data_IF_752335531158
#
_entry.id   IF_752335531158
#
_cell.length_a   1.000
_cell.length_b   1.000
_cell.length_c   1.000
_cell.angle_alpha   90.00
_cell.angle_beta   90.00
_cell.angle_gamma   90.00
#
_symmetry.space_group_name_H-M   'P 1'
#
loop_
_entity.id
_entity.type
_entity.pdbx_description
1 polymer ?
#
# COMPACT_ATOMS: atom_id res chain seq x y z
N UNK A 1 44.61 14.68 -53.05
CA UNK A 1 43.66 15.54 -52.70
C UNK A 1 42.80 15.09 -51.42
N UNK A 2 43.41 15.12 -50.14
CA UNK A 2 42.33 16.71 -49.10
C UNK A 2 41.00 15.87 -48.45
N UNK A 3 40.63 15.74 -47.36
CA UNK A 3 41.34 16.11 -45.98
C UNK A 3 41.18 15.42 -44.79
N UNK A 4 42.06 14.37 -43.86
CA UNK A 4 42.06 15.17 -42.71
C UNK A 4 41.69 15.17 -41.50
N UNK A 5 41.37 14.56 -40.32
CA UNK A 5 40.90 14.34 -38.92
C UNK A 5 41.38 15.66 -38.19
N UNK A 6 40.17 15.90 -37.39
CA UNK A 6 39.70 16.24 -36.34
C UNK A 6 38.99 15.97 -35.11
N UNK A 7 39.34 14.39 -34.41
CA UNK A 7 39.33 15.07 -32.99
C UNK A 7 38.24 16.45 -32.32
N UNK A 8 37.58 15.80 -31.32
CA UNK A 8 37.36 16.84 -30.29
C UNK A 8 36.85 15.94 -28.72
N UNK A 9 38.11 16.08 -28.25
CA UNK A 9 37.90 15.48 -26.81
C UNK A 9 37.73 16.61 -25.85
N UNK A 10 36.19 16.08 -25.05
CA UNK A 10 36.32 17.23 -23.48
C UNK A 10 35.60 16.34 -22.84
N UNK A 11 36.21 15.42 -21.90
CA UNK A 11 36.17 15.41 -20.20
C UNK A 11 35.97 16.41 -19.75
N UNK A 12 34.95 16.86 -18.60
CA UNK A 12 34.90 17.97 -17.73
C UNK A 12 33.87 16.99 -16.73
N UNK A 13 35.72 16.31 -15.90
CA UNK A 13 35.13 16.18 -14.31
C UNK A 13 35.88 17.36 -13.21
N UNK A 14 34.57 18.05 -12.90
CA UNK A 14 34.75 18.95 -12.07
C UNK A 14 34.69 18.01 -10.44
N UNK A 15 36.27 17.81 -9.84
CA UNK A 15 35.35 17.42 -8.22
C UNK A 15 34.91 18.26 -7.05
N UNK A 16 35.32 17.77 -5.93
CA UNK A 16 35.65 18.42 -4.89
C UNK A 16 34.54 19.42 -4.20
N UNK A 17 34.04 18.92 -2.91
CA UNK A 17 33.74 19.40 -1.83
C UNK A 17 34.03 20.56 -0.93
N UNK A 18 33.13 20.40 0.08
CA UNK A 18 33.44 21.34 1.63
C UNK A 18 32.20 22.44 1.48
N UNK A 19 31.70 22.72 2.91
CA UNK A 19 32.17 22.98 3.94
C UNK A 19 31.07 22.61 4.61
N UNK A 20 31.17 21.89 5.96
CA UNK A 20 30.52 21.29 6.86
C UNK A 20 30.59 23.03 8.09
N UNK A 21 29.08 23.26 8.40
CA UNK A 21 29.11 24.40 9.28
C UNK A 21 29.09 24.23 10.89
N UNK A 22 30.01 24.91 11.48
CA UNK A 22 30.19 24.61 13.28
C UNK A 22 29.67 24.43 13.90
N UNK A 23 29.02 23.44 15.22
CA UNK A 23 28.24 23.47 15.86
C UNK A 23 28.82 24.48 16.70
N UNK A 24 27.54 25.52 17.53
CA UNK A 24 28.16 26.32 18.62
C UNK A 24 27.77 25.56 19.86
N UNK A 25 28.72 25.50 20.49
CA UNK A 25 28.57 25.13 22.15
C UNK A 25 28.18 26.40 22.71
N UNK A 26 27.38 26.34 23.05
CA UNK A 26 26.85 27.41 24.44
C UNK A 26 26.92 26.94 26.08
N UNK A 27 28.26 26.89 26.37
CA UNK A 27 28.53 26.76 27.67
C UNK A 27 28.03 27.85 28.53
N UNK A 28 26.86 27.38 29.44
CA UNK A 28 26.81 28.56 30.46
C UNK A 28 25.87 27.13 31.48
N UNK A 29 27.16 26.46 32.44
CA UNK A 29 26.36 26.05 33.45
C UNK A 29 26.62 27.19 34.76
N UNK A 30 25.26 27.35 35.22
CA UNK A 30 25.20 28.32 36.95
C UNK A 30 23.68 27.39 37.32
N UNK A 31 24.32 26.72 38.20
CA UNK A 31 23.80 26.14 39.11
C UNK A 31 21.95 25.98 39.62
N UNK A 32 21.53 24.93 39.54
CA UNK A 32 20.72 24.44 40.93
C UNK A 32 19.23 24.67 40.46
N UNK A 33 18.06 23.55 40.66
CA UNK A 33 16.76 23.52 40.62
C UNK A 33 15.96 23.62 41.97
N UNK A 34 14.56 23.37 41.90
CA UNK A 34 13.02 23.89 41.06
C UNK A 34 11.83 24.23 41.75
N UNK A 35 11.38 25.17 41.07
CA UNK A 35 9.81 25.51 41.52
C UNK A 35 9.05 25.25 40.38
N UNK A 36 7.84 24.39 39.96
CA UNK A 36 7.26 24.42 38.50
C UNK A 36 5.83 25.26 38.85
N UNK A 37 6.08 25.95 37.88
CA UNK A 37 4.49 26.12 37.31
C UNK A 37 4.98 27.46 36.06
N UNK A 38 4.41 27.12 35.19
CA UNK A 38 3.67 27.33 34.62
C UNK A 38 3.61 26.55 32.88
N UNK A 39 2.61 26.52 32.33
CA UNK A 39 1.92 25.68 30.84
C UNK A 39 2.87 25.96 29.99
N UNK A 40 2.98 24.55 29.52
CA UNK A 40 3.67 24.64 27.82
C UNK A 40 2.47 24.68 27.00
N UNK A 41 2.50 25.40 26.41
CA UNK A 41 2.23 25.48 24.82
C UNK A 41 2.83 24.24 24.35
N UNK A 42 2.10 23.43 23.67
CA UNK A 42 2.61 21.85 22.68
C UNK A 42 1.63 22.08 21.45
N UNK A 43 2.79 22.18 21.03
CA UNK A 43 3.49 21.44 19.48
C UNK A 43 1.76 21.45 18.35
N UNK A 44 1.61 22.30 17.31
CA UNK A 44 1.29 22.43 16.33
C UNK A 44 1.26 20.73 15.65
N UNK A 45 0.19 19.61 15.97
CA UNK A 45 0.63 18.44 15.69
C UNK A 45 0.41 18.37 13.99
N UNK A 46 1.34 17.72 13.18
CA UNK A 46 1.39 17.50 11.96
C UNK A 46 0.15 16.18 12.23
N UNK A 47 -1.03 16.18 11.60
CA UNK A 47 -1.58 15.40 12.15
C UNK A 47 -1.78 14.77 10.31
N UNK A 48 -1.07 14.03 9.88
CA UNK A 48 -1.67 13.40 9.07
C UNK A 48 -2.31 12.58 8.94
N UNK A 49 -3.49 12.66 8.38
CA UNK A 49 -4.57 11.94 8.02
C UNK A 49 -4.71 10.64 7.86
N UNK A 50 -4.50 9.48 8.71
CA UNK A 50 -4.95 8.00 8.87
C UNK A 50 -6.30 8.30 9.12
N UNK A 51 -7.18 8.36 7.71
CA UNK A 51 -8.70 8.03 7.75
C UNK A 51 -8.91 6.68 8.19
N UNK A 52 -9.51 6.40 9.13
CA UNK A 52 -9.94 4.73 9.67
C UNK A 52 -10.41 4.20 8.36
N UNK A 53 -10.05 3.02 7.88
CA UNK A 53 -10.84 2.51 7.29
C UNK A 53 -12.20 2.15 7.27
N UNK A 54 -13.33 2.47 6.43
CA UNK A 54 -14.65 2.76 6.88
C UNK A 54 -14.90 1.22 7.69
N UNK A 55 -15.43 1.34 9.10
CA UNK A 55 -15.76 0.26 10.07
C UNK A 55 -17.27 -0.11 9.23
N UNK A 56 -16.81 -1.81 8.76
CA UNK A 56 -18.34 -2.49 8.55
C UNK A 56 -19.04 -2.92 9.90
N UNK A 57 -19.69 -2.10 10.42
CA UNK A 57 -20.71 -2.99 10.90
C UNK A 57 -21.18 -4.33 10.66
N UNK A 58 -20.66 -5.06 11.24
CA UNK A 58 -20.75 -7.04 11.58
C UNK A 58 -22.05 -7.15 12.60
N UNK A 59 -23.29 -7.02 11.74
CA UNK A 59 -24.16 -7.42 12.33
C UNK A 59 -24.90 -9.01 11.90
N UNK A 60 -24.36 -9.80 12.19
CA UNK A 60 -24.85 -11.42 12.07
C UNK A 60 -24.05 -12.58 12.03
N UNK A 61 -24.72 -13.08 13.65
CA UNK A 61 -23.75 -14.29 13.87
C UNK A 61 -24.61 -15.59 12.83
N UNK A 62 -23.69 -15.55 11.58
CA UNK A 62 -24.58 -17.12 11.03
C UNK A 62 -23.06 -18.15 11.63
N UNK A 63 -23.76 -19.17 11.83
CA UNK A 63 -22.73 -20.58 12.55
C UNK A 63 -21.77 -20.88 11.35
N UNK A 64 -20.44 -21.12 11.90
CA UNK A 64 -19.37 -21.25 11.62
C UNK A 64 -19.54 -22.79 11.02
N UNK A 65 -19.99 -23.45 9.78
CA UNK A 65 -19.56 -24.28 9.34
C UNK A 65 -18.65 -24.08 7.61
N UNK A 66 -17.30 -23.94 8.06
CA UNK A 66 -16.33 -23.89 6.75
C UNK A 66 -15.30 -24.10 7.45
N UNK A 67 -14.64 -25.27 8.22
CA UNK A 67 -13.48 -25.52 8.46
C UNK A 67 -12.42 -25.48 7.22
N UNK A 68 -11.97 -24.12 7.03
CA UNK A 68 -10.57 -23.83 5.94
C UNK A 68 -11.03 -23.01 4.54
N UNK A 69 -11.72 -22.59 4.86
CA UNK A 69 -12.56 -21.37 3.98
C UNK A 69 -12.89 -20.60 4.80
N UNK A 70 -12.38 -18.91 4.23
CA UNK A 70 -12.77 -17.59 4.87
C UNK A 70 -14.39 -17.60 5.04
N UNK A 71 -14.54 -16.49 5.33
CA UNK A 71 -15.97 -15.77 6.03
C UNK A 71 -17.08 -15.73 4.73
N UNK A 72 -17.78 -16.07 4.04
CA UNK A 72 -18.11 -15.41 2.71
C UNK A 72 -18.96 -13.96 3.16
N UNK A 73 -18.55 -13.04 2.46
CA UNK A 73 -19.23 -11.91 2.82
C UNK A 73 -19.22 -10.90 1.40
N UNK A 74 -20.22 -9.97 1.47
CA UNK A 74 -20.98 -9.37 0.70
C UNK A 74 -19.83 -8.91 -0.57
N UNK A 75 -19.97 -8.75 -1.61
CA UNK A 75 -18.50 -8.07 -2.34
C UNK A 75 -19.30 -7.46 -3.08
N UNK A 76 -20.76 -7.18 -3.84
CA UNK A 76 -21.25 -6.95 -4.40
C UNK A 76 -20.85 -5.12 -4.74
N UNK A 77 -20.50 -4.54 -3.33
CA UNK A 77 -20.19 -3.03 -3.10
C UNK A 77 -18.68 -2.50 -4.63
N UNK A 78 -18.13 -3.78 -3.93
CA UNK A 78 -16.61 -3.23 -4.78
C UNK A 78 -16.93 -4.18 -6.02
N UNK A 79 -17.47 -4.83 -6.45
CA UNK A 79 -17.74 -5.48 -7.57
C UNK A 79 -17.78 -4.52 -8.50
N UNK A 80 -19.15 -3.48 -7.63
CA UNK A 80 -19.96 -2.69 -8.76
C UNK A 80 -18.65 -1.33 -8.87
N UNK A 81 -17.75 -0.98 -8.06
CA UNK A 81 -16.74 -0.32 -8.40
C UNK A 81 -15.82 -0.33 -8.86
N UNK A 82 -15.35 -1.78 -9.09
CA UNK A 82 -14.24 -2.64 -10.29
C UNK A 82 -14.89 -2.20 -11.50
N UNK A 83 -16.23 -2.80 -11.70
CA UNK A 83 -16.62 -3.08 -12.65
C UNK A 83 -16.67 -1.37 -13.51
N UNK A 84 -17.09 0.03 -12.76
CA UNK A 84 -17.25 1.38 -13.16
C UNK A 84 -15.38 1.02 -13.79
N UNK A 85 -14.78 1.12 -12.78
CA UNK A 85 -13.47 1.68 -13.41
C UNK A 85 -12.83 0.94 -14.19
N UNK A 86 -13.18 -0.19 -14.64
CA UNK A 86 -12.24 -1.57 -15.89
C UNK A 86 -12.81 -0.94 -16.85
N UNK A 87 -14.31 -0.67 -16.85
CA UNK A 87 -15.09 0.30 -18.14
C UNK A 87 -14.19 1.92 -18.29
N UNK A 88 -13.33 2.48 -17.18
CA UNK A 88 -12.68 3.82 -17.46
C UNK A 88 -11.74 3.23 -18.16
N UNK A 89 -10.72 2.56 -17.59
CA UNK A 89 -9.71 1.72 -17.98
C UNK A 89 -9.78 1.58 -19.43
N UNK A 90 -10.73 0.74 -19.58
CA UNK A 90 -11.00 0.78 -21.28
C UNK A 90 -11.08 1.81 -22.07
N UNK A 91 -11.93 2.33 -21.69
CA UNK A 91 -12.03 3.62 -22.78
C UNK A 91 -10.77 4.45 -22.51
N UNK A 92 -9.99 4.68 -21.53
CA UNK A 92 -8.96 5.28 -21.50
C UNK A 92 -7.47 4.65 -21.11
N UNK A 93 -7.03 3.76 -22.11
CA UNK A 93 -6.08 3.07 -21.38
C UNK A 93 -4.46 3.59 -21.08
N UNK A 94 -3.95 4.81 -21.73
CA UNK A 94 -3.46 5.84 -21.23
C UNK A 94 -3.36 6.53 -20.11
N UNK A 95 -4.49 6.55 -19.51
CA UNK A 95 -4.92 7.02 -18.25
C UNK A 95 -4.68 6.46 -16.83
N UNK A 96 -3.04 7.19 -16.46
CA UNK A 96 -2.84 6.47 -15.12
C UNK A 96 -3.49 6.61 -13.85
N UNK A 97 -4.21 7.80 -14.03
CA UNK A 97 -5.08 7.72 -12.80
C UNK A 97 -6.12 7.16 -12.78
N UNK A 98 -6.78 6.45 -13.69
CA UNK A 98 -7.72 5.95 -13.87
C UNK A 98 -7.40 4.34 -13.45
N UNK A 99 -5.90 4.07 -13.92
CA UNK A 99 -5.56 2.80 -13.72
C UNK A 99 -5.19 2.69 -11.95
N UNK A 100 -4.86 3.48 -11.34
CA UNK A 100 -4.34 4.10 -9.87
C UNK A 100 -5.96 3.68 -9.40
N UNK A 101 -6.92 4.19 -9.69
CA UNK A 101 -8.39 3.98 -9.57
C UNK A 101 -8.73 2.52 -8.87
N UNK A 102 -8.77 2.25 -10.50
CA UNK A 102 -8.81 0.72 -10.62
C UNK A 102 -8.17 -0.38 -10.05
N UNK A 103 -6.72 -0.04 -9.46
CA UNK A 103 -5.77 -0.65 -8.59
C UNK A 103 -6.61 -0.47 -7.02
N UNK A 104 -6.96 0.51 -6.47
CA UNK A 104 -7.77 0.86 -5.53
C UNK A 104 -8.57 -0.07 -5.28
N UNK A 105 -9.24 0.24 -5.85
CA UNK A 105 -10.94 -0.49 -6.18
C UNK A 105 -10.18 -2.20 -5.95
N UNK A 106 -9.36 -2.39 -6.25
CA UNK A 106 -8.95 -4.12 -6.14
C UNK A 106 -8.64 -4.13 -4.89
N UNK A 107 -7.57 -3.53 -4.50
CA UNK A 107 -6.94 -3.79 -3.32
C UNK A 107 -8.38 -3.34 -2.07
N UNK A 108 -8.94 -2.61 -2.28
CA UNK A 108 -10.11 -2.43 -1.31
C UNK A 108 -11.26 -3.74 -0.92
N UNK A 109 -11.19 -4.43 -2.06
CA UNK A 109 -12.04 -5.69 -1.90
C UNK A 109 -11.19 -6.64 -1.60
N UNK A 110 -9.93 -6.76 -1.97
CA UNK A 110 -8.63 -7.49 -1.41
C UNK A 110 -8.72 -7.64 0.06
N UNK A 111 -8.58 -6.53 0.31
CA UNK A 111 -8.74 -5.79 1.90
C UNK A 111 -9.93 -6.63 2.75
N UNK A 112 -11.06 -6.21 2.49
CA UNK A 112 -12.30 -6.94 3.13
C UNK A 112 -12.14 -8.23 3.16
N UNK A 113 -11.70 -9.23 2.04
CA UNK A 113 -11.58 -10.55 1.57
C UNK A 113 -10.33 -11.00 2.86
N UNK A 114 -9.20 -10.16 3.01
CA UNK A 114 -8.13 -10.32 3.91
C UNK A 114 -9.16 -11.15 5.43
N UNK A 115 -9.99 -9.41 5.66
CA UNK A 115 -10.31 -9.57 6.64
C UNK A 115 -11.44 -10.79 7.25
N UNK A 116 -12.04 -11.43 5.91
CA UNK A 116 -12.96 -12.54 6.02
C UNK A 116 -12.12 -14.04 5.81
N UNK A 117 -10.36 -14.04 6.07
CA UNK A 117 -9.91 -14.64 5.86
C UNK A 117 -10.37 -15.18 4.63
N UNK A 118 -10.26 -15.04 3.26
CA UNK A 118 -10.11 -15.44 1.71
C UNK A 118 -8.88 -15.28 1.78
N UNK A 119 -8.01 -15.51 2.20
CA UNK A 119 -6.45 -15.27 1.92
C UNK A 119 -6.35 -15.36 0.40
N UNK A 120 -6.80 -16.43 -0.08
CA UNK A 120 -6.70 -17.13 -1.91
C UNK A 120 -6.91 -16.25 -2.80
N UNK A 121 -8.42 -15.88 -2.46
CA UNK A 121 -8.87 -14.66 -3.27
C UNK A 121 -8.01 -13.27 -3.23
N UNK A 122 -8.08 -13.17 -2.00
CA UNK A 122 -7.38 -11.87 -1.35
C UNK A 122 -6.13 -11.57 -2.26
N UNK A 123 -5.31 -12.73 -2.45
CA UNK A 123 -3.85 -12.64 -3.27
C UNK A 123 -4.52 -12.16 -4.76
N UNK A 124 -5.20 -12.67 -5.43
CA UNK A 124 -6.01 -12.38 -7.16
C UNK A 124 -6.63 -11.28 -7.00
N UNK A 125 -7.16 -10.34 -6.27
CA UNK A 125 -7.19 -8.84 -5.46
C UNK A 125 -5.84 -7.98 -5.99
N UNK A 126 -4.95 -8.18 -4.91
CA UNK A 126 -3.48 -7.47 -4.08
C UNK A 126 -3.10 -8.07 -5.88
N UNK A 127 -3.06 -8.97 -6.16
CA UNK A 127 -2.02 -8.84 -7.56
C UNK A 127 -2.23 -8.41 -8.64
N UNK A 128 -3.60 -8.22 -9.38
CA UNK A 128 -4.45 -7.40 -9.77
C UNK A 128 -4.49 -5.64 -9.75
N UNK A 129 -4.53 -5.24 -8.74
CA UNK A 129 -3.86 -3.78 -8.36
C UNK A 129 -2.37 -3.45 -8.18
N UNK A 130 -1.48 -4.36 -8.71
CA UNK A 130 0.26 -4.28 -8.81
C UNK A 130 0.34 -4.06 -10.27
N UNK A 131 -0.53 -4.95 -11.39
CA UNK A 131 -1.08 -4.90 -12.47
C UNK A 131 -0.59 -3.80 -12.76
N UNK A 132 -1.95 -3.01 -12.26
CA UNK A 132 -2.54 -1.27 -12.51
C UNK A 132 -1.45 -0.74 -12.39
N UNK A 133 -1.04 -0.51 -10.96
CA UNK A 133 0.17 0.09 -10.17
C UNK A 133 1.09 -0.81 -9.33
N UNK A 134 2.49 -0.55 -10.20
CA UNK A 134 3.22 -1.67 -9.71
C UNK A 134 3.73 -0.38 -8.75
N UNK A 135 3.55 0.52 -8.36
CA UNK A 135 3.92 1.16 -6.68
C UNK A 135 3.12 1.13 -5.97
N UNK A 136 2.22 0.36 -6.13
CA UNK A 136 0.84 0.02 -4.80
C UNK A 136 1.50 -0.80 -3.94
N UNK A 137 1.99 0.06 -2.38
CA UNK A 137 2.68 -0.25 -1.96
C UNK A 137 2.18 -0.98 -0.44
N UNK A 138 1.24 -1.21 -0.07
CA UNK A 138 0.01 -1.48 0.57
C UNK A 138 -0.20 -2.71 -0.16
N UNK A 139 -0.37 -3.40 -1.32
CA UNK A 139 -1.01 -4.35 -1.94
C UNK A 139 0.32 -5.66 -2.07
N UNK A 140 1.64 -4.90 -2.09
CA UNK A 140 2.56 -5.93 -2.21
C UNK A 140 3.12 -5.95 -0.49
N UNK A 141 2.29 -5.21 0.57
CA UNK A 141 2.44 -5.84 1.80
C UNK A 141 1.62 -6.66 2.33
N UNK A 142 0.55 -6.67 1.94
CA UNK A 142 -0.38 -7.81 1.84
C UNK A 142 -0.06 -8.86 1.69
N UNK A 143 0.26 -9.26 -0.39
CA UNK A 143 0.70 -10.70 -0.83
C UNK A 143 2.06 -11.16 0.62
N UNK A 144 2.66 -10.08 0.56
CA UNK A 144 3.73 -10.94 1.37
C UNK A 144 3.31 -11.00 2.84
N UNK A 145 2.22 -10.49 3.57
CA UNK A 145 1.81 -11.02 4.86
C UNK A 145 1.00 -12.60 4.83
N UNK A 146 0.04 -12.59 3.34
CA UNK A 146 -0.41 -13.74 3.19
C UNK A 146 0.39 -14.42 2.74
N UNK A 147 1.47 -14.23 1.99
CA UNK A 147 2.27 -15.83 1.72
C UNK A 147 2.96 -16.25 2.60
N UNK A 148 3.32 -15.26 3.82
CA UNK A 148 3.83 -15.69 5.35
C UNK A 148 2.84 -16.48 5.87
N UNK A 149 1.92 -16.39 6.08
CA UNK A 149 0.45 -16.90 6.52
C UNK A 149 0.23 -18.54 5.59
N UNK A 150 0.47 -18.68 4.41
CA UNK A 150 0.72 -19.79 3.87
C UNK A 150 2.11 -20.42 4.35
N UNK A 151 2.77 -20.17 4.39
CA UNK A 151 4.01 -20.55 4.95
C UNK A 151 4.24 -20.96 6.69
N UNK A 152 4.02 -20.22 7.64
CA UNK A 152 3.30 -20.39 8.73
C UNK A 152 2.36 -21.79 8.62
N UNK A 153 1.34 -22.18 7.68
CA UNK A 153 0.93 -23.18 8.09
C UNK A 153 0.99 -24.07 7.30
N UNK A 154 2.52 -24.37 6.32
CA UNK A 154 3.01 -25.25 5.88
C UNK A 154 2.53 -25.81 4.70
N UNK A 155 1.78 -24.51 4.13
CA UNK A 155 1.12 -24.64 2.53
C UNK A 155 1.61 -23.62 1.83
N UNK A 156 1.45 -24.02 0.57
CA UNK A 156 1.54 -23.66 -0.57
C UNK A 156 0.42 -22.41 -0.46
N UNK A 157 0.82 -21.23 -1.07
CA UNK A 157 -0.03 -20.04 -1.43
C UNK A 157 -0.23 -20.19 -2.97
N UNK A 158 -1.43 -19.82 -3.47
CA UNK A 158 -2.20 -20.43 -5.03
C UNK A 158 -1.01 -19.18 -5.43
N UNK A 159 -0.69 -19.74 -6.94
CA UNK A 159 0.28 -18.76 -8.06
C UNK A 159 -1.03 -18.09 -8.52
N UNK A 160 0.22 -17.26 -9.39
CA UNK A 160 -1.09 -15.74 -10.39
C UNK A 160 -1.84 -16.69 -11.16
N UNK A 161 -3.05 -16.54 -11.59
CA UNK A 161 -3.77 -17.57 -12.48
C UNK A 161 -4.70 -18.36 -11.42
N UNK A 162 -4.45 -18.85 -10.12
CA UNK A 162 -4.89 -19.80 -9.73
C UNK A 162 -5.93 -19.51 -8.76
N UNK A 163 -5.86 -18.03 -8.27
CA UNK A 163 -6.47 -17.67 -7.10
C UNK A 163 -7.94 -17.94 -7.57
N UNK A 164 -8.84 -18.40 -6.45
CA UNK A 164 -10.57 -18.28 -6.74
C UNK A 164 -11.17 -17.17 -6.46
N UNK A 165 -12.15 -17.07 -7.23
CA UNK A 165 -12.86 -16.11 -6.80
C UNK A 165 -13.41 -16.12 -5.43
N UNK A 166 -13.96 -14.44 -4.80
CA UNK A 166 -14.45 -14.71 -3.59
C UNK A 166 -15.60 -16.05 -3.53
N UNK A 167 -15.51 -16.15 -2.27
CA UNK A 167 -16.82 -17.40 -1.94
C UNK A 167 -18.32 -16.19 -2.12
N UNK A 168 -18.98 -17.19 -2.67
CA UNK A 168 -20.18 -16.87 -2.58
C UNK A 168 -20.99 -16.52 -1.72
N UNK A 169 -21.55 -15.03 -1.77
CA UNK A 169 -22.20 -14.61 -0.41
C UNK A 169 -24.08 -14.51 -0.48
N UNK A 170 -25.12 -15.55 0.07
CA UNK A 170 -26.34 -15.56 -0.10
C UNK A 170 -26.52 -14.77 1.10
N UNK A 171 -27.55 -13.58 0.58
CA UNK A 171 -28.41 -12.22 1.15
C UNK A 171 -29.45 -13.65 1.85
N UNK A 172 -29.98 -13.55 3.00
CA UNK A 172 -30.84 -14.30 4.22
C UNK A 172 -31.96 -13.65 3.91
#
# INVERSE_FOLDING_TARGET
>A
MKYCITFFLAAMSFGCMNSAQPISQNTNTSNQPPARNEKPQTVTAHTTENQPAPSANSNGTAPYKSAGMGEPIDTAKFDGTIAAAEKLVTSKPADTEAKKDLAQAYYDRGFALTEARQYASALGDYRRALKLDPTHEDSKNWIKQITDIYAMLKKDAPKEGEEPPPLPFKKS
#
